data_IF_019101455497
#
_entry.id   IF_019101455497
#
_cell.length_a   1.000
_cell.length_b   1.000
_cell.length_c   1.000
_cell.angle_alpha   90.00
_cell.angle_beta   90.00
_cell.angle_gamma   90.00
#
_symmetry.space_group_name_H-M   'P 1'
#
loop_
_entity.id
_entity.type
_entity.pdbx_description
1 polymer ?
#
# COMPACT_ATOMS: atom_id res chain seq x y z
N UNK A 1 21.20 -57.58 19.89
CA UNK A 1 21.75 -56.48 19.56
C UNK A 1 20.60 -54.96 19.45
N UNK A 2 20.96 -54.23 20.58
CA UNK A 2 19.71 -53.61 21.62
C UNK A 2 19.22 -52.53 20.70
N UNK A 3 18.52 -52.19 20.53
CA UNK A 3 17.51 -51.24 19.92
C UNK A 3 18.46 -49.76 21.00
N UNK A 4 19.07 -48.62 20.60
CA UNK A 4 19.52 -47.69 20.99
C UNK A 4 18.52 -46.65 20.85
N UNK A 5 17.26 -46.44 21.63
CA UNK A 5 16.59 -45.32 21.60
C UNK A 5 17.50 -44.01 21.60
N UNK A 6 16.86 -43.41 20.05
CA UNK A 6 17.69 -41.92 19.88
C UNK A 6 17.48 -40.79 21.07
N UNK A 7 17.77 -40.96 22.42
CA UNK A 7 17.57 -40.08 23.56
C UNK A 7 18.31 -38.80 22.99
N UNK A 8 17.26 -37.69 22.71
CA UNK A 8 17.27 -36.66 22.23
C UNK A 8 17.12 -35.51 23.87
N UNK A 9 18.33 -35.48 24.29
CA UNK A 9 18.88 -34.96 25.50
C UNK A 9 18.03 -33.40 25.10
N UNK A 10 17.31 -32.93 25.26
CA UNK A 10 17.25 -31.70 25.36
C UNK A 10 17.73 -30.97 26.90
N UNK A 11 19.37 -29.70 26.75
CA UNK A 11 19.72 -29.77 27.85
C UNK A 11 18.62 -28.12 28.55
N UNK A 12 18.26 -27.74 29.74
CA UNK A 12 17.15 -26.78 30.20
C UNK A 12 18.73 -26.25 31.08
N UNK A 13 18.45 -24.68 30.88
CA UNK A 13 19.33 -23.94 31.88
C UNK A 13 19.14 -24.56 33.46
N UNK A 14 20.10 -24.74 34.44
CA UNK A 14 19.24 -25.53 35.94
C UNK A 14 18.47 -24.25 36.43
N UNK A 15 18.65 -22.81 36.07
CA UNK A 15 17.99 -21.86 36.75
C UNK A 15 16.83 -21.41 36.14
N UNK A 16 16.30 -22.12 34.56
CA UNK A 16 15.23 -22.30 33.93
C UNK A 16 14.45 -23.50 34.77
N UNK A 17 15.09 -23.98 35.15
CA UNK A 17 14.53 -26.24 35.92
C UNK A 17 13.94 -25.59 36.93
N UNK A 18 14.85 -24.56 37.81
CA UNK A 18 14.59 -24.49 39.06
C UNK A 18 13.35 -23.72 39.21
N UNK A 19 13.44 -22.66 38.45
CA UNK A 19 12.06 -21.80 38.86
C UNK A 19 10.74 -22.27 38.18
N UNK A 20 10.80 -22.91 36.86
CA UNK A 20 9.97 -23.96 36.30
C UNK A 20 9.23 -25.25 37.40
N UNK A 21 10.12 -25.90 38.47
CA UNK A 21 10.13 -26.74 39.37
C UNK A 21 9.25 -25.87 40.84
N UNK A 22 9.58 -24.59 40.74
CA UNK A 22 9.20 -23.74 41.78
C UNK A 22 7.57 -22.95 41.41
N UNK A 23 7.21 -23.48 40.78
CA UNK A 23 6.00 -22.85 39.88
C UNK A 23 4.77 -23.46 41.07
N UNK A 24 4.02 -22.23 41.34
CA UNK A 24 3.09 -22.45 42.18
C UNK A 24 1.84 -23.52 41.73
N UNK A 25 0.99 -23.77 42.15
CA UNK A 25 -0.47 -24.79 41.96
C UNK A 25 -1.40 -23.87 41.06
N UNK A 26 -1.28 -23.08 40.53
CA UNK A 26 -2.06 -21.52 39.45
C UNK A 26 -1.28 -20.93 38.93
N UNK A 27 0.05 -21.25 38.93
CA UNK A 27 1.22 -20.36 37.71
C UNK A 27 1.14 -21.41 36.33
N UNK A 28 0.56 -20.40 35.29
CA UNK A 28 0.86 -20.89 33.82
C UNK A 28 2.56 -20.53 33.21
N UNK A 29 2.67 -21.64 33.28
CA UNK A 29 4.50 -21.84 32.60
C UNK A 29 3.99 -21.74 31.10
N UNK A 30 5.15 -21.25 30.08
CA UNK A 30 4.91 -20.74 28.62
C UNK A 30 6.08 -21.23 28.73
N UNK A 31 6.42 -22.22 27.79
CA UNK A 31 7.81 -22.41 27.34
C UNK A 31 7.75 -22.38 25.25
N UNK A 32 8.94 -21.38 25.40
CA UNK A 32 8.70 -20.88 23.39
C UNK A 32 10.06 -21.56 23.26
N UNK A 33 9.71 -22.29 22.01
CA UNK A 33 10.41 -23.13 21.64
C UNK A 33 10.69 -22.58 20.13
N UNK A 34 11.92 -22.11 19.89
CA UNK A 34 12.38 -21.26 18.85
C UNK A 34 13.61 -22.34 18.16
N UNK A 35 14.00 -22.48 16.81
CA UNK A 35 14.94 -22.92 16.05
C UNK A 35 14.55 -23.92 15.42
N UNK A 36 15.54 -24.10 13.96
CA UNK A 36 15.44 -25.24 12.81
C UNK A 36 14.15 -24.61 11.72
N UNK A 37 13.87 -25.16 10.61
CA UNK A 37 12.91 -25.13 9.59
C UNK A 37 11.45 -24.63 10.27
N UNK A 38 11.19 -23.91 11.57
CA UNK A 38 9.93 -23.53 11.96
C UNK A 38 10.11 -21.97 11.48
N UNK A 39 10.28 -22.13 10.09
CA UNK A 39 9.64 -20.41 9.57
C UNK A 39 8.64 -20.33 9.23
N UNK A 40 8.09 -18.84 9.82
CA UNK A 40 6.70 -18.54 9.77
C UNK A 40 5.89 -18.53 8.36
N UNK A 41 6.84 -18.87 7.46
CA UNK A 41 6.10 -18.77 5.98
C UNK A 41 5.49 -20.66 5.39
N UNK A 42 6.00 -21.22 6.45
CA UNK A 42 5.17 -22.68 6.13
C UNK A 42 4.10 -22.96 6.81
N UNK A 43 2.57 -22.39 6.75
CA UNK A 43 1.74 -23.06 7.50
C UNK A 43 1.68 -24.93 7.68
N UNK A 44 2.15 -24.96 6.67
CA UNK A 44 2.13 -26.55 6.98
C UNK A 44 2.72 -27.30 7.77
N UNK A 45 4.63 -27.24 7.47
CA UNK A 45 5.44 -27.74 8.43
C UNK A 45 5.12 -27.32 10.14
N UNK A 46 4.86 -25.95 10.27
CA UNK A 46 4.40 -26.12 11.62
C UNK A 46 3.46 -26.79 12.44
N UNK A 47 2.12 -27.35 11.18
CA UNK A 47 1.36 -27.81 11.75
C UNK A 47 2.13 -29.10 12.15
N UNK A 48 2.79 -29.57 11.23
CA UNK A 48 3.28 -30.99 11.18
C UNK A 48 4.17 -30.94 12.40
N UNK A 49 4.88 -30.69 12.78
CA UNK A 49 5.88 -30.07 13.91
C UNK A 49 5.09 -30.12 15.23
N UNK A 50 3.94 -29.78 15.19
CA UNK A 50 3.25 -29.39 16.16
C UNK A 50 2.17 -30.86 16.54
N UNK A 51 1.87 -31.28 15.65
CA UNK A 51 1.29 -32.67 15.83
C UNK A 51 2.31 -33.60 15.78
N UNK A 52 3.49 -33.45 15.46
CA UNK A 52 4.77 -34.49 15.95
C UNK A 52 5.08 -34.42 17.26
N UNK A 53 5.27 -33.22 17.82
CA UNK A 53 5.62 -32.95 19.17
C UNK A 53 4.54 -33.53 19.63
N UNK A 54 3.49 -33.33 19.51
CA UNK A 54 2.20 -33.95 20.63
C UNK A 54 1.91 -34.98 20.24
N UNK A 55 2.31 -35.97 19.60
CA UNK A 55 2.19 -37.24 19.49
C UNK A 55 3.21 -37.86 20.28
N UNK A 56 4.82 -36.88 19.94
CA UNK A 56 6.01 -37.50 20.51
C UNK A 56 6.23 -37.33 22.18
N UNK A 57 4.93 -36.33 22.67
CA UNK A 57 4.81 -35.95 24.19
C UNK A 57 3.94 -37.15 24.94
N UNK A 58 2.95 -37.14 24.30
CA UNK A 58 1.78 -38.25 24.37
C UNK A 58 2.36 -39.50 24.60
N UNK A 59 3.30 -40.33 23.63
CA UNK A 59 3.77 -41.29 23.60
C UNK A 59 4.71 -41.22 25.11
N UNK A 60 5.15 -40.02 25.19
CA UNK A 60 6.06 -40.62 26.75
C UNK A 60 5.42 -39.92 27.89
N UNK A 61 4.52 -39.01 28.13
CA UNK A 61 3.91 -38.64 29.21
C UNK A 61 2.52 -38.36 28.90
N UNK A 62 1.32 -39.24 29.00
CA UNK A 62 0.20 -38.47 28.85
C UNK A 62 -0.26 -37.26 28.66
N UNK A 63 -0.37 -36.73 27.61
CA UNK A 63 -0.36 -35.33 27.93
C UNK A 63 -2.11 -34.73 27.72
N UNK A 64 -2.80 -35.12 27.97
CA UNK A 64 -4.08 -35.37 28.51
C UNK A 64 -4.02 -35.15 29.91
N UNK A 65 -3.16 -35.94 31.09
CA UNK A 65 -3.24 -35.69 32.38
C UNK A 65 -2.36 -34.58 32.86
N UNK A 66 -1.66 -33.68 31.95
CA UNK A 66 -0.87 -32.29 31.89
C UNK A 66 -1.49 -31.33 31.43
N UNK A 67 -2.58 -31.45 30.34
CA UNK A 67 -3.46 -29.96 30.45
C UNK A 67 -2.47 -29.21 29.44
N UNK A 68 -1.39 -29.67 28.53
CA UNK A 68 -0.66 -29.02 27.81
C UNK A 68 -1.11 -28.55 26.48
N UNK A 69 -1.25 -27.43 26.31
CA UNK A 69 -1.68 -26.76 24.78
C UNK A 69 -0.90 -26.23 24.30
N UNK A 70 -0.30 -26.86 23.23
CA UNK A 70 0.77 -26.37 21.60
C UNK A 70 -0.35 -25.39 21.03
N UNK A 71 0.51 -24.09 21.15
CA UNK A 71 -0.06 -23.04 20.09
C UNK A 71 0.91 -22.52 19.00
N UNK A 72 0.75 -22.42 17.68
CA UNK A 72 1.49 -21.42 17.20
C UNK A 72 1.47 -20.12 17.32
N UNK A 73 2.29 -19.69 18.08
CA UNK A 73 1.97 -18.18 18.78
C UNK A 73 2.63 -17.32 17.37
N UNK A 74 3.56 -17.63 16.01
CA UNK A 74 4.01 -16.67 15.61
C UNK A 74 3.38 -16.41 14.42
N UNK A 75 2.07 -17.89 14.20
CA UNK A 75 1.41 -18.05 12.98
C UNK A 75 -0.07 -17.08 13.41
N UNK A 76 -0.57 -17.59 14.56
CA UNK A 76 -1.77 -17.06 14.87
C UNK A 76 -1.81 -15.45 14.92
N UNK A 77 -0.73 -15.21 15.79
CA UNK A 77 -0.22 -13.54 16.01
C UNK A 77 0.04 -13.33 14.66
N UNK A 78 0.58 -13.92 13.55
CA UNK A 78 1.13 -12.77 12.52
C UNK A 78 -0.65 -13.06 11.33
N UNK A 79 -1.26 -14.26 11.20
CA UNK A 79 -2.87 -14.40 11.16
C UNK A 79 -3.62 -13.11 11.34
N UNK A 80 -3.98 -12.89 12.53
CA UNK A 80 -4.59 -12.08 13.55
C UNK A 80 -3.60 -10.50 12.87
N UNK A 81 -2.59 -10.40 12.96
CA UNK A 81 -1.92 -8.96 12.37
C UNK A 81 -2.21 -9.01 11.06
N UNK A 82 -2.37 -9.73 9.91
CA UNK A 82 -2.38 -9.58 9.13
C UNK A 82 -4.24 -9.64 8.64
N UNK A 83 -4.67 -10.01 9.29
CA UNK A 83 -6.68 -9.85 9.18
C UNK A 83 -6.64 -8.18 9.66
N UNK A 84 -6.64 -7.77 10.67
CA UNK A 84 -6.44 -6.18 11.23
C UNK A 84 -5.89 -5.29 10.21
N UNK A 85 -4.75 -5.77 9.59
CA UNK A 85 -3.91 -4.80 8.56
C UNK A 85 -4.68 -4.95 7.27
N UNK A 86 -5.62 -5.77 6.55
CA UNK A 86 -6.53 -5.94 5.35
C UNK A 86 -7.27 -4.75 5.58
N UNK A 87 -8.04 -4.52 6.41
CA UNK A 87 -9.21 -3.67 6.67
C UNK A 87 -8.40 -2.24 6.58
N UNK A 88 -7.21 -2.09 7.56
CA UNK A 88 -6.63 -0.85 7.18
C UNK A 88 -6.14 -0.61 6.00
N UNK A 89 -5.27 -1.58 5.35
CA UNK A 89 -4.99 -1.31 4.07
C UNK A 89 -5.97 -1.06 2.72
N UNK A 90 -7.20 -1.96 3.12
CA UNK A 90 -8.49 -1.72 2.15
C UNK A 90 -9.40 -0.26 2.26
N UNK A 91 -9.21 0.69 3.81
CA UNK A 91 -9.69 1.81 3.65
C UNK A 91 -8.28 2.51 2.71
N UNK A 92 -6.79 2.29 2.81
CA UNK A 92 -5.91 3.51 2.40
C UNK A 92 -6.27 3.38 0.45
N UNK A 93 -6.62 2.14 0.32
CA UNK A 93 -6.84 2.01 -1.43
C UNK A 93 -8.30 2.85 -1.64
N UNK A 94 -9.16 2.55 -0.93
CA UNK A 94 -10.48 3.12 -1.27
C UNK A 94 -10.25 4.52 -0.75
N UNK A 95 -9.17 5.40 -0.03
CA UNK A 95 -9.07 6.52 -0.25
C UNK A 95 -8.03 7.37 -1.47
N UNK A 96 -7.07 6.36 -1.44
CA UNK A 96 -6.11 7.02 -2.24
C UNK A 96 -6.57 6.37 -4.08
N UNK A 97 -7.96 5.63 -4.12
CA UNK A 97 -8.27 5.83 -5.61
C UNK A 97 -9.04 7.07 -5.61
N UNK A 98 -9.70 7.34 -4.45
CA UNK A 98 -11.28 8.71 -4.34
C UNK A 98 -10.30 9.53 -4.67
N UNK A 99 -8.43 9.87 -4.05
CA UNK A 99 -7.95 10.80 -4.77
C UNK A 99 -7.06 11.13 -5.68
N UNK A 100 -7.29 10.10 -6.84
CA UNK A 100 -6.46 9.65 -7.85
C UNK A 100 -7.94 10.41 -8.56
N UNK A 101 -8.93 9.86 -8.80
CA UNK A 101 -9.94 9.88 -9.68
C UNK A 101 -10.50 11.74 -9.80
N UNK A 102 -10.59 12.28 -7.94
CA UNK A 102 -10.57 14.03 -7.55
C UNK A 102 -9.79 14.64 -8.48
N UNK A 103 -8.28 13.96 -8.61
CA UNK A 103 -6.94 14.53 -9.06
C UNK A 103 -7.20 15.06 -10.77
N UNK A 104 -7.64 13.84 -11.19
CA UNK A 104 -8.13 13.67 -12.47
C UNK A 104 -9.25 14.53 -13.24
N UNK A 105 -10.43 14.68 -12.46
CA UNK A 105 -11.58 15.72 -12.55
C UNK A 105 -10.69 17.11 -12.74
N UNK A 106 -9.77 17.54 -11.23
CA UNK A 106 -9.42 18.59 -11.30
C UNK A 106 -8.09 19.11 -12.20
N UNK A 107 -7.27 18.21 -12.91
CA UNK A 107 -6.78 18.24 -13.98
C UNK A 107 -7.56 18.65 -15.30
N UNK A 108 -8.72 18.25 -15.24
CA UNK A 108 -10.22 17.85 -16.29
C UNK A 108 -10.59 19.38 -16.65
N UNK A 109 -11.22 19.64 -15.29
CA UNK A 109 -11.46 21.23 -15.41
C UNK A 109 -10.64 22.18 -15.61
N UNK A 110 -9.47 22.22 -15.62
CA UNK A 110 -8.52 23.17 -15.45
C UNK A 110 -8.03 22.99 -17.04
N UNK A 111 -8.01 22.20 -17.83
CA UNK A 111 -7.59 22.01 -19.47
C UNK A 111 -8.76 22.43 -20.25
N UNK A 112 -10.14 22.02 -19.93
CA UNK A 112 -11.06 22.55 -20.15
C UNK A 112 -11.50 24.04 -20.30
N UNK A 113 -11.04 24.65 -19.03
CA UNK A 113 -10.96 26.44 -18.68
C UNK A 113 -9.82 27.09 -19.85
N UNK A 114 -8.80 25.94 -19.69
CA UNK A 114 -7.70 26.68 -20.41
C UNK A 114 -8.10 26.75 -21.98
N UNK A 115 -8.84 26.04 -22.50
CA UNK A 115 -9.12 25.06 -23.69
C UNK A 115 -10.25 26.51 -24.42
N UNK A 116 -10.99 26.46 -23.58
CA UNK A 116 -11.99 27.71 -23.48
C UNK A 116 -11.87 28.88 -24.04
N UNK A 117 -10.61 29.21 -23.31
CA UNK A 117 -9.73 30.87 -22.95
C UNK A 117 -9.00 30.85 -24.77
N UNK A 118 -8.34 30.06 -24.69
CA UNK A 118 -7.69 29.96 -26.37
C UNK A 118 -8.49 29.27 -27.66
N UNK A 119 -9.84 29.66 -27.23
CA UNK A 119 -10.54 29.30 -28.42
C UNK A 119 -10.88 30.27 -29.85
N UNK A 120 -10.18 31.45 -29.15
CA UNK A 120 -10.02 33.29 -30.10
C UNK A 120 -8.74 32.59 -30.72
N UNK A 121 -8.26 32.21 -29.98
CA UNK A 121 -6.31 32.38 -30.91
C UNK A 121 -6.21 31.05 -31.29
N UNK A 122 -6.57 30.16 -31.53
CA UNK A 122 -7.00 28.64 -32.44
C UNK A 122 -7.66 28.87 -33.75
N UNK A 123 -9.10 29.75 -33.23
CA UNK A 123 -9.97 30.38 -34.80
C UNK A 123 -8.72 31.43 -35.73
N UNK A 124 -8.06 32.15 -35.20
CA UNK A 124 -7.03 33.21 -36.15
C UNK A 124 -5.93 32.05 -36.27
N UNK A 125 -5.19 30.97 -36.07
CA UNK A 125 -4.55 30.23 -36.07
C UNK A 125 -4.65 28.91 -37.57
N UNK A 126 -6.29 28.60 -37.35
CA UNK A 126 -6.97 28.36 -38.70
C UNK A 126 -7.01 29.00 -39.91
N UNK A 127 -7.19 30.06 -40.00
CA UNK A 127 -7.63 31.40 -40.75
C UNK A 127 -5.91 31.73 -41.70
N UNK A 128 -4.83 31.38 -41.19
CA UNK A 128 -3.32 30.68 -41.27
C UNK A 128 -3.25 29.72 -41.66
N UNK A 129 -3.37 28.47 -41.79
CA UNK A 129 -3.91 27.48 -42.37
C UNK A 129 -3.51 26.48 -40.93
N UNK A 130 -3.13 26.06 -39.88
CA UNK A 130 -2.88 25.20 -39.00
C UNK A 130 -3.45 24.28 -39.07
N UNK A 131 -3.34 23.13 -38.70
CA UNK A 131 -4.13 21.95 -38.99
C UNK A 131 -4.78 21.40 -37.08
N UNK A 132 -5.92 21.25 -36.94
CA UNK A 132 -6.50 20.52 -36.10
C UNK A 132 -5.19 19.41 -35.01
N UNK A 133 -4.88 18.68 -35.97
CA UNK A 133 -3.59 17.93 -35.67
C UNK A 133 -2.43 18.73 -34.62
N UNK A 134 -1.86 19.43 -35.76
CA UNK A 134 -0.61 20.83 -35.01
C UNK A 134 -1.03 21.19 -33.50
N UNK A 135 -2.35 21.41 -33.44
CA UNK A 135 -2.95 22.22 -31.94
C UNK A 135 -2.60 21.03 -31.16
N UNK A 136 -3.10 20.22 -31.16
CA UNK A 136 -3.28 18.50 -30.55
C UNK A 136 -1.74 18.50 -29.87
N UNK A 137 -1.17 17.88 -30.94
CA UNK A 137 -0.11 17.67 -30.72
C UNK A 137 1.34 18.90 -29.59
N UNK A 138 1.27 20.11 -29.94
CA UNK A 138 1.54 20.83 -29.59
C UNK A 138 0.96 20.82 -28.13
N UNK A 139 -0.09 21.17 -27.92
CA UNK A 139 -1.00 20.73 -26.23
C UNK A 139 -0.52 20.08 -25.41
N UNK A 140 -0.17 18.38 -26.06
CA UNK A 140 0.49 17.35 -25.60
C UNK A 140 1.26 17.46 -25.52
N UNK A 141 2.22 17.80 -26.28
CA UNK A 141 3.83 18.58 -25.89
C UNK A 141 4.19 19.13 -24.69
N UNK A 142 3.20 20.15 -24.60
CA UNK A 142 3.53 21.06 -23.38
C UNK A 142 2.84 20.28 -22.24
N UNK A 143 1.73 19.48 -22.67
CA UNK A 143 1.40 18.76 -21.25
C UNK A 143 2.40 17.79 -20.81
N UNK A 144 3.05 17.20 -21.75
CA UNK A 144 4.34 15.81 -21.19
C UNK A 144 5.29 16.87 -20.51
N UNK A 145 5.62 17.89 -20.77
CA UNK A 145 7.02 18.47 -20.02
C UNK A 145 6.44 19.07 -18.80
N UNK A 146 4.92 19.70 -18.33
CA UNK A 146 4.32 19.78 -17.22
C UNK A 146 4.00 18.66 -16.23
N UNK A 147 3.81 17.28 -16.71
CA UNK A 147 3.33 16.53 -15.94
C UNK A 147 4.69 15.78 -15.58
N UNK A 148 5.78 15.67 -16.40
CA UNK A 148 7.57 15.10 -16.15
C UNK A 148 7.50 16.25 -14.77
N UNK A 149 7.77 17.44 -14.98
CA UNK A 149 7.87 18.12 -13.89
C UNK A 149 7.27 18.17 -12.46
N UNK A 150 5.81 18.21 -12.60
CA UNK A 150 5.04 18.33 -11.54
C UNK A 150 5.37 16.96 -10.97
N UNK A 151 5.54 15.97 -11.89
CA UNK A 151 5.64 14.01 -10.94
C UNK A 151 6.78 14.26 -10.40
N UNK A 152 7.82 14.69 -10.87
CA UNK A 152 9.25 14.95 -9.85
C UNK A 152 8.82 16.06 -7.99
N UNK A 153 8.29 17.27 -8.70
CA UNK A 153 8.19 17.90 -7.56
C UNK A 153 7.27 17.06 -6.62
N UNK A 154 5.89 16.94 -7.38
CA UNK A 154 4.83 16.02 -6.38
C UNK A 154 5.30 14.89 -5.39
N UNK A 155 6.17 13.93 -6.52
CA UNK A 155 6.91 13.00 -5.53
C UNK A 155 8.04 12.81 -4.47
N UNK A 156 8.64 14.36 -4.62
CA UNK A 156 10.04 14.74 -3.50
C UNK A 156 8.74 15.19 -2.62
N UNK A 157 7.71 15.99 -2.59
CA UNK A 157 6.97 16.27 -1.77
C UNK A 157 6.28 15.57 -1.19
N UNK A 158 5.59 14.59 -1.50
CA UNK A 158 5.14 13.73 -1.46
C UNK A 158 5.96 12.53 -0.23
N UNK A 159 7.12 12.14 -0.24
CA UNK A 159 7.90 11.58 0.27
C UNK A 159 8.30 12.10 1.36
N UNK A 160 8.56 13.77 1.26
CA UNK A 160 8.71 14.35 2.40
C UNK A 160 7.39 14.08 4.00
N UNK A 161 6.55 14.63 3.05
CA UNK A 161 4.97 14.43 3.98
C UNK A 161 5.00 13.08 4.38
N UNK A 162 5.49 11.85 3.72
CA UNK A 162 5.39 10.79 4.26
C UNK A 162 6.00 10.53 5.61
N UNK A 163 7.46 10.88 5.26
CA UNK A 163 8.82 11.33 6.52
C UNK A 163 7.90 11.84 7.37
N UNK A 164 7.49 12.69 7.60
CA UNK A 164 7.37 14.03 8.60
C UNK A 164 5.94 13.16 9.32
N UNK A 165 4.95 12.87 8.64
CA UNK A 165 3.60 11.82 9.12
C UNK A 165 4.22 10.67 10.11
N UNK A 166 5.06 9.66 9.52
CA UNK A 166 5.76 8.65 10.00
C UNK A 166 6.43 9.22 11.40
N UNK A 167 7.23 9.91 10.94
CA UNK A 167 7.84 10.66 12.40
C UNK A 167 7.03 11.15 13.74
N UNK A 168 5.38 11.60 12.62
CA UNK A 168 4.33 12.18 13.97
C UNK A 168 4.04 10.98 14.89
N UNK A 169 3.85 9.93 14.20
CA UNK A 169 2.95 8.61 14.49
C UNK A 169 4.34 7.66 15.32
N UNK A 170 5.11 7.62 14.91
CA UNK A 170 6.01 6.77 15.74
C UNK A 170 6.65 8.16 17.29
N UNK A 171 6.30 8.91 17.39
CA UNK A 171 5.93 10.26 18.18
C UNK A 171 4.60 9.97 19.24
N UNK A 172 3.84 9.80 18.74
CA UNK A 172 2.26 9.63 19.21
C UNK A 172 2.29 7.97 20.29
N UNK A 173 3.04 7.04 19.30
CA UNK A 173 2.87 5.39 19.73
C UNK A 173 4.25 5.24 20.52
N UNK A 174 5.02 5.81 20.51
CA UNK A 174 6.34 5.77 21.48
C UNK A 174 6.12 5.22 23.33
N UNK A 175 5.26 5.64 23.60
CA UNK A 175 4.46 5.59 24.62
C UNK A 175 4.01 3.82 24.91
N UNK A 176 3.46 3.63 23.84
CA UNK A 176 3.06 1.95 23.50
C UNK A 176 4.15 0.92 23.89
N UNK A 177 5.39 1.38 23.90
CA UNK A 177 6.27 0.27 23.58
C UNK A 177 6.86 -0.58 22.72
N UNK A 178 6.57 -0.63 21.51
CA UNK A 178 6.70 -1.31 19.94
C UNK A 178 6.91 -0.24 18.85
N UNK A 179 7.92 -0.92 18.44
CA UNK A 179 8.56 -0.08 16.90
C UNK A 179 7.69 -0.60 16.56
N UNK A 180 6.48 -0.24 16.29
CA UNK A 180 5.49 -1.03 15.02
C UNK A 180 5.25 -0.38 13.88
N UNK A 181 6.12 1.12 13.77
CA UNK A 181 5.88 1.60 12.52
C UNK A 181 7.48 2.08 11.91
N UNK A 182 7.85 1.13 10.92
CA UNK A 182 8.83 1.57 10.29
C UNK A 182 8.44 1.88 8.85
N UNK A 183 9.58 3.43 8.65
CA UNK A 183 9.63 3.51 7.12
C UNK A 183 10.71 3.15 6.86
N UNK A 184 10.03 2.54 5.53
CA UNK A 184 10.67 1.89 4.70
C UNK A 184 10.48 2.76 2.90
N UNK A 185 11.14 3.17 2.33
CA UNK A 185 10.89 3.72 1.38
C UNK A 185 12.18 2.87 0.36
N UNK A 186 11.74 2.47 -0.81
CA UNK A 186 12.61 1.78 -1.84
C UNK A 186 12.85 3.07 -3.55
N UNK A 187 13.76 2.89 -4.02
CA UNK A 187 13.68 3.84 -5.66
C UNK A 187 12.51 3.44 -6.54
N UNK A 188 13.05 2.15 -6.18
CA UNK A 188 11.88 0.82 -7.26
C UNK A 188 9.91 1.60 -7.13
N UNK A 189 10.22 1.95 -5.53
CA UNK A 189 8.27 2.31 -5.13
C UNK A 189 8.38 3.79 -5.67
N UNK A 190 8.93 4.41 -5.62
CA UNK A 190 9.13 5.78 -6.17
C UNK A 190 9.31 6.10 -7.52
N UNK A 191 9.54 5.33 -7.97
CA UNK A 191 9.42 5.55 -9.93
C UNK A 191 8.73 4.80 -9.50
N UNK A 192 7.89 3.79 -9.59
CA UNK A 192 6.59 3.36 -9.88
C UNK A 192 5.24 4.56 -9.85
N UNK A 193 5.33 5.00 -8.66
CA UNK A 193 4.60 5.81 -8.29
C UNK A 193 4.37 7.55 -9.38
N UNK A 194 5.85 7.38 -9.85
CA UNK A 194 6.01 8.11 -10.73
C UNK A 194 5.28 8.15 -11.85
N UNK A 195 5.98 6.78 -12.35
CA UNK A 195 5.62 6.23 -13.71
C UNK A 195 4.06 5.86 -13.64
N UNK A 196 3.13 5.73 -12.70
CA UNK A 196 1.71 5.45 -12.74
C UNK A 196 1.36 6.64 -12.87
N UNK A 197 1.74 7.36 -12.02
CA UNK A 197 1.38 9.15 -11.97
C UNK A 197 1.28 9.82 -13.34
N UNK A 198 2.57 10.18 -13.84
CA UNK A 198 2.74 10.24 -15.37
C UNK A 198 1.73 9.53 -16.11
N UNK A 199 2.00 8.57 -16.34
CA UNK A 199 0.95 7.38 -17.35
C UNK A 199 -0.47 7.96 -17.02
N UNK A 200 -1.36 8.28 -15.95
CA UNK A 200 -2.62 8.90 -16.00
C UNK A 200 -2.65 10.28 -16.73
N UNK A 201 -1.62 11.18 -15.87
CA UNK A 201 -1.77 12.12 -16.41
C UNK A 201 -1.78 12.56 -18.10
N UNK A 202 -0.66 11.56 -18.91
CA UNK A 202 -0.72 11.70 -20.20
C UNK A 202 -2.36 11.19 -21.05
N UNK A 203 -2.71 9.87 -20.19
CA UNK A 203 -3.73 9.88 -20.59
C UNK A 203 -5.58 10.53 -20.23
N UNK A 204 -4.67 11.30 -19.68
CA UNK A 204 -6.40 12.15 -18.96
C UNK A 204 -5.91 13.76 -20.07
N UNK A 205 -4.83 13.60 -19.81
CA UNK A 205 -4.62 14.96 -21.23
C UNK A 205 -4.66 14.61 -22.65
N UNK A 206 -4.89 13.84 -23.04
CA UNK A 206 -4.88 13.21 -24.02
C UNK A 206 -6.35 12.92 -24.55
N UNK A 207 -7.42 12.12 -23.77
CA UNK A 207 -8.22 12.13 -23.23
C UNK A 207 -9.09 13.58 -23.75
N UNK A 208 -8.60 14.25 -22.74
CA UNK A 208 -9.10 15.82 -22.86
C UNK A 208 -9.07 16.67 -24.44
N UNK A 209 -7.81 16.38 -24.77
CA UNK A 209 -7.65 16.68 -26.17
C UNK A 209 -8.19 16.23 -27.32
N UNK A 210 -8.50 14.75 -27.20
CA UNK A 210 -9.83 14.67 -27.88
C UNK A 210 -10.97 14.86 -28.24
N UNK A 211 -11.79 14.99 -26.85
CA UNK A 211 -13.16 16.10 -26.19
C UNK A 211 -13.22 16.77 -26.79
N UNK A 212 -11.97 18.11 -26.60
CA UNK A 212 -12.00 19.18 -26.68
C UNK A 212 -11.92 19.60 -28.27
N UNK A 213 -11.54 19.00 -28.82
CA UNK A 213 -11.64 18.88 -30.69
C UNK A 213 -12.97 18.30 -31.10
N UNK A 214 -13.91 17.78 -30.32
CA UNK A 214 -15.15 17.57 -31.04
C UNK A 214 -16.13 18.42 -30.64
N UNK A 215 -15.69 19.84 -29.68
CA UNK A 215 -17.02 20.66 -29.05
C UNK A 215 -16.75 21.95 -30.39
N UNK A 216 -18.11 22.16 -31.21
CA UNK A 216 -18.41 22.34 -32.42
C UNK A 216 -18.16 24.14 -32.59
N UNK A 217 -17.04 24.70 -32.63
CA UNK A 217 -16.90 26.29 -32.85
C UNK A 217 -18.18 26.69 -33.38
N UNK A 218 -18.51 26.21 -33.95
CA UNK A 218 -19.95 26.78 -34.65
C UNK A 218 -21.28 27.46 -33.85
N UNK A 219 -21.57 27.22 -32.84
CA UNK A 219 -22.34 27.50 -31.58
C UNK A 219 -22.24 28.66 -30.77
N UNK A 220 -20.74 29.04 -30.62
CA UNK A 220 -20.56 29.77 -30.05
C UNK A 220 -20.50 31.49 -30.67
N UNK A 221 -20.56 31.01 -31.98
CA UNK A 221 -20.65 32.75 -32.99
C UNK A 221 -21.77 32.38 -33.07
N UNK A 222 -22.68 31.77 -32.90
CA UNK A 222 -24.25 31.57 -33.31
C UNK A 222 -25.22 32.56 -31.90
N UNK A 223 -24.67 32.55 -30.71
CA UNK A 223 -25.21 32.86 -29.79
C UNK A 223 -25.18 34.29 -28.92
N UNK A 224 -25.48 34.96 -29.58
CA UNK A 224 -24.85 36.39 -29.58
C UNK A 224 -26.18 37.67 -29.37
N UNK A 225 -27.72 37.54 -30.32
CA UNK A 225 -28.39 38.40 -30.15
C UNK A 225 -29.78 38.30 -29.40
N UNK A 226 -29.02 38.62 -27.46
CA UNK A 226 -30.18 38.95 -27.22
C UNK A 226 -30.60 40.34 -27.20
N UNK A 227 -31.32 40.58 -27.97
CA UNK A 227 -32.60 41.63 -28.11
C UNK A 227 -33.57 41.71 -26.41
N UNK A 228 -33.02 42.68 -25.65
CA UNK A 228 -33.97 43.34 -25.08
C UNK A 228 -34.50 44.34 -25.32
N UNK A 229 -35.79 43.35 -25.58
CA UNK A 229 -36.92 44.26 -26.33
C UNK A 229 -37.67 44.51 -25.04
N UNK A 230 -37.71 45.89 -24.25
CA UNK A 230 -38.87 46.49 -23.21
C UNK A 230 -38.07 46.95 -21.97
#
# INVERSE_FOLDING_TARGET
MAELDDVVLGFVSLDYAEQLSAAGPNERSIIIITGGELEAADTSNSQLVLSNLSLWLDNRSDSADVDLQFTAVKIEAGKAAAQSSGIISGMFLVFGTFTIAAGILLVLTIVLMLAEARRSELGVLRAIGVTRSDVRAQAVMEGVVIATLAGIIGGCLGLLLAMGISAGFSSIFASAGTDLFTFSWEFTSLFAGWAWGFLIAIVTLWSSALWTSRLNIVSALRGGMVRMQI
#
